data_IF_601404877248
#
_entry.id   IF_601404877248
#
_cell.length_a   1.000
_cell.length_b   1.000
_cell.length_c   1.000
_cell.angle_alpha   90.00
_cell.angle_beta   90.00
_cell.angle_gamma   90.00
#
_symmetry.space_group_name_H-M   'P 1'
#
loop_
_entity.id
_entity.type
_entity.pdbx_description
1 polymer ?
#
# COMPACT_ATOMS: atom_id res chain seq x y z
N UNK A 1 6.48 23.66 19.18
CA UNK A 1 5.44 23.04 18.83
C UNK A 1 6.11 21.25 18.39
N UNK A 2 6.50 20.87 19.64
CA UNK A 2 7.52 19.43 19.68
C UNK A 2 6.40 18.20 18.68
N UNK A 3 7.17 17.96 17.22
CA UNK A 3 6.71 16.92 16.72
C UNK A 3 7.24 15.64 17.35
N UNK A 4 6.52 14.60 17.40
CA UNK A 4 7.09 12.83 17.99
C UNK A 4 6.33 12.19 17.16
N UNK A 5 7.36 11.47 16.77
CA UNK A 5 7.76 10.36 15.67
C UNK A 5 7.53 9.09 16.70
N UNK A 6 6.12 8.27 16.15
CA UNK A 6 6.26 6.78 16.88
C UNK A 6 7.16 5.97 15.85
N UNK A 7 7.94 5.14 15.86
CA UNK A 7 8.30 4.13 14.63
C UNK A 7 7.76 2.81 15.21
N UNK A 8 6.63 1.96 14.48
CA UNK A 8 6.04 1.23 14.35
C UNK A 8 6.81 0.11 14.73
N UNK A 9 6.17 -0.76 15.98
CA UNK A 9 6.56 -1.81 16.59
C UNK A 9 6.45 -3.40 16.01
N UNK A 10 5.85 -3.31 14.43
CA UNK A 10 5.59 -4.25 13.35
C UNK A 10 6.82 -4.71 12.96
N UNK A 11 7.94 -4.26 13.48
CA UNK A 11 8.95 -4.81 12.42
C UNK A 11 10.00 -5.13 13.86
N UNK A 12 10.48 -6.99 13.92
CA UNK A 12 11.29 -7.22 15.16
C UNK A 12 12.90 -6.45 15.21
N UNK A 13 12.71 -5.51 14.45
CA UNK A 13 14.25 -4.90 14.08
C UNK A 13 14.68 -3.35 15.13
N UNK A 14 13.43 -2.70 15.61
CA UNK A 14 13.77 -1.44 16.10
C UNK A 14 14.63 -0.08 15.26
N UNK A 15 14.34 -0.16 13.38
CA UNK A 15 14.78 0.63 13.21
C UNK A 15 13.44 1.69 12.50
N UNK A 16 13.73 2.96 11.78
CA UNK A 16 12.90 3.22 11.36
C UNK A 16 12.99 2.44 9.74
N UNK A 17 11.64 2.07 9.07
CA UNK A 17 11.40 1.97 8.25
C UNK A 17 11.27 3.38 6.71
N UNK A 18 11.89 2.65 5.69
CA UNK A 18 12.11 3.86 5.08
C UNK A 18 13.29 3.73 4.07
N UNK A 19 13.44 5.02 2.97
CA UNK A 19 14.61 4.93 2.22
C UNK A 19 15.53 5.35 3.49
N UNK A 20 17.03 4.78 2.56
CA UNK A 20 18.41 5.06 3.93
C UNK A 20 18.14 6.86 4.14
N UNK A 21 17.97 7.03 3.15
CA UNK A 21 18.15 9.11 2.95
C UNK A 21 17.04 9.44 4.16
N UNK A 22 15.89 8.88 4.02
CA UNK A 22 14.78 9.18 4.80
C UNK A 22 14.97 8.85 6.20
N UNK A 23 15.94 7.56 6.43
CA UNK A 23 15.54 7.25 7.83
C UNK A 23 17.16 7.86 8.58
N UNK A 24 17.85 8.37 8.02
CA UNK A 24 19.04 9.53 8.16
C UNK A 24 18.48 10.72 8.67
N UNK A 25 17.42 11.13 7.71
CA UNK A 25 16.67 12.53 8.20
C UNK A 25 16.07 12.44 9.37
N UNK A 26 15.71 11.52 9.65
CA UNK A 26 14.68 10.95 11.00
C UNK A 26 15.63 11.19 11.95
N UNK A 27 16.77 10.03 12.15
CA UNK A 27 17.48 10.03 12.93
C UNK A 27 18.20 11.21 13.49
N UNK A 28 18.71 12.21 12.43
CA UNK A 28 19.38 13.19 12.93
C UNK A 28 18.64 14.33 13.23
N UNK A 29 17.35 14.88 13.22
CA UNK A 29 16.03 15.17 13.46
C UNK A 29 15.93 14.47 15.51
N UNK A 30 16.07 13.55 15.13
CA UNK A 30 15.92 13.14 17.04
C UNK A 30 17.24 13.41 17.29
N UNK A 31 18.63 13.32 16.98
CA UNK A 31 19.78 13.70 18.09
C UNK A 31 19.67 14.88 17.80
N UNK A 32 19.10 15.64 17.11
CA UNK A 32 19.18 17.49 17.30
C UNK A 32 18.13 17.63 18.33
N UNK A 33 17.15 16.65 18.27
CA UNK A 33 15.80 17.65 19.43
C UNK A 33 14.57 17.90 18.77
N UNK A 34 14.83 17.81 17.69
CA UNK A 34 13.79 18.42 16.63
C UNK A 34 12.71 17.81 16.69
N UNK A 35 12.47 16.24 17.42
CA UNK A 35 11.48 15.46 17.05
C UNK A 35 11.88 14.40 18.32
N UNK A 36 10.91 13.89 18.57
CA UNK A 36 10.80 12.73 19.72
C UNK A 36 10.88 11.46 19.45
N UNK A 37 11.74 10.71 18.75
CA UNK A 37 11.70 9.24 18.18
C UNK A 37 11.65 8.18 19.18
N UNK A 38 10.51 7.60 18.98
CA UNK A 38 9.80 6.21 20.28
C UNK A 38 9.87 5.16 19.30
N UNK A 39 10.91 4.29 19.18
CA UNK A 39 11.15 3.13 18.87
C UNK A 39 10.95 1.82 19.85
N UNK A 40 10.29 0.45 19.02
CA UNK A 40 9.93 -0.86 19.32
C UNK A 40 8.48 -0.30 20.69
N UNK A 41 7.47 0.30 20.26
CA UNK A 41 6.32 0.75 21.04
C UNK A 41 5.52 0.66 20.31
N UNK A 42 4.17 0.64 20.96
CA UNK A 42 2.46 0.42 20.26
C UNK A 42 1.50 1.51 20.84
N UNK A 43 0.55 2.26 20.16
CA UNK A 43 -0.11 2.86 20.63
C UNK A 43 -1.13 1.90 21.29
N UNK A 44 -1.61 2.41 22.25
CA UNK A 44 -2.23 0.84 23.14
C UNK A 44 -4.02 1.98 23.17
N UNK A 45 -3.56 3.32 23.37
CA UNK A 45 -4.77 3.97 23.25
C UNK A 45 -4.95 5.29 23.09
N UNK A 46 -6.26 5.78 23.02
CA UNK A 46 -5.89 7.10 21.97
C UNK A 46 -7.65 7.52 23.07
N UNK A 47 -7.11 9.19 23.81
CA UNK A 47 -7.95 9.49 24.66
C UNK A 47 -8.14 11.17 24.20
N UNK A 48 -9.54 11.57 24.03
CA UNK A 48 -10.02 12.55 23.93
C UNK A 48 -11.57 12.62 23.76
N UNK A 49 -12.06 14.40 24.22
CA UNK A 49 -13.35 14.57 24.13
C UNK A 49 -13.73 15.51 22.82
N UNK A 50 -14.28 14.66 21.72
CA UNK A 50 -14.56 15.70 20.28
C UNK A 50 -13.03 15.75 19.88
N UNK A 51 -12.24 15.95 20.64
CA UNK A 51 -10.62 16.55 20.17
C UNK A 51 -9.65 15.52 21.01
N UNK A 52 -9.01 14.86 19.92
CA UNK A 52 -7.41 14.34 20.59
C UNK A 52 -7.17 15.43 21.81
N UNK A 53 -6.94 14.71 22.49
CA UNK A 53 -5.43 15.15 23.45
C UNK A 53 -4.35 14.17 24.87
N UNK A 54 -4.71 12.97 24.36
CA UNK A 54 -3.24 12.18 24.93
C UNK A 54 -3.56 10.85 23.92
N UNK A 55 -2.50 10.31 24.02
CA UNK A 55 -1.90 8.78 23.37
C UNK A 55 -1.34 8.25 24.59
N UNK A 56 -2.01 6.87 24.66
CA UNK A 56 -1.30 6.24 25.56
C UNK A 56 -0.22 5.05 24.71
N UNK A 57 1.31 5.14 24.98
CA UNK A 57 2.64 4.18 24.37
C UNK A 57 2.76 2.97 25.20
N UNK A 58 2.41 2.39 24.54
CA UNK A 58 3.23 1.09 25.56
C UNK A 58 4.42 0.31 24.70
N UNK A 59 5.45 0.51 25.61
CA UNK A 59 7.01 0.13 25.15
C UNK A 59 7.18 -1.16 24.99
N UNK A 60 8.64 -1.81 24.90
CA UNK A 60 8.24 -3.02 25.11
C UNK A 60 8.82 -3.91 25.78
N UNK A 61 8.81 -3.27 27.12
CA UNK A 61 8.98 -3.37 28.54
C UNK A 61 7.44 -3.75 29.32
N UNK A 62 6.69 -3.23 28.55
CA UNK A 62 5.31 -3.18 29.01
C UNK A 62 4.90 -2.41 29.54
N UNK A 63 6.07 -1.14 29.60
CA UNK A 63 5.40 -0.02 30.31
C UNK A 63 4.38 0.49 29.48
N UNK A 64 3.55 1.62 29.97
CA UNK A 64 3.12 2.54 29.41
C UNK A 64 2.93 3.83 29.40
N UNK A 65 3.69 4.93 28.57
CA UNK A 65 3.49 6.01 28.77
C UNK A 65 2.51 6.78 28.56
N UNK A 66 2.16 7.95 29.19
CA UNK A 66 0.83 8.74 28.26
C UNK A 66 2.04 9.95 27.67
N UNK A 67 1.06 10.62 26.48
CA UNK A 67 1.79 11.53 25.80
C UNK A 67 0.61 12.59 25.40
N UNK A 68 0.51 13.86 26.23
CA UNK A 68 -0.17 15.14 25.02
C UNK A 68 0.03 14.76 23.75
N UNK A 69 -1.20 15.13 23.29
CA UNK A 69 -1.19 14.96 21.49
C UNK A 69 -2.40 15.95 21.01
N UNK A 70 -2.17 16.60 20.27
CA UNK A 70 -3.15 17.30 19.48
C UNK A 70 -3.47 16.67 18.00
N UNK A 71 -2.58 16.10 17.37
CA UNK A 71 -2.82 15.76 16.31
C UNK A 71 -2.07 14.50 16.12
N UNK A 72 -2.62 12.84 15.44
CA UNK A 72 -2.20 11.90 15.06
C UNK A 72 -2.41 11.30 13.89
N UNK A 73 -0.90 10.87 13.23
CA UNK A 73 -1.12 10.88 11.63
C UNK A 73 -0.85 9.08 11.70
N UNK A 74 -1.61 8.47 11.33
CA UNK A 74 -1.78 7.06 11.64
C UNK A 74 -0.97 6.64 10.39
N UNK A 75 0.16 6.05 10.10
CA UNK A 75 1.02 5.67 8.75
C UNK A 75 0.83 4.52 8.73
N UNK A 76 0.53 3.10 8.88
CA UNK A 76 0.67 1.77 9.68
C UNK A 76 0.81 1.19 8.43
N UNK A 77 0.95 1.40 7.30
CA UNK A 77 0.72 0.71 6.00
C UNK A 77 -0.63 -0.22 5.25
N UNK A 78 -0.75 -0.63 4.32
CA UNK A 78 -1.79 -1.33 4.14
C UNK A 78 -2.03 -3.01 4.37
N UNK A 79 -2.46 -3.27 4.90
CA UNK A 79 -3.20 -4.67 5.33
C UNK A 79 -4.33 -5.25 4.46
N UNK A 80 -3.91 -5.90 3.23
CA UNK A 80 -4.97 -6.00 2.47
C UNK A 80 -6.21 -6.95 2.83
N UNK A 81 -7.90 -6.31 2.83
CA UNK A 81 -8.41 -7.90 3.04
C UNK A 81 -9.62 -7.73 1.87
N UNK A 82 -9.78 -8.95 1.26
CA UNK A 82 -10.39 -9.58 0.08
C UNK A 82 -11.87 -9.47 0.70
N UNK A 83 -12.10 -9.52 1.63
CA UNK A 83 -13.39 -9.64 1.93
C UNK A 83 -14.34 -10.67 1.03
N UNK A 84 -15.41 -10.52 0.67
CA UNK A 84 -16.37 -11.59 -0.34
C UNK A 84 -15.50 -12.08 -1.32
N UNK A 85 -14.70 -11.69 -1.91
CA UNK A 85 -13.23 -11.34 -3.18
C UNK A 85 -12.56 -13.04 -2.91
N UNK A 86 -12.76 -13.35 -1.44
CA UNK A 86 -11.79 -14.41 -1.50
C UNK A 86 -13.25 -15.70 -1.42
N UNK A 87 -14.00 -15.77 -1.57
CA UNK A 87 -14.73 -16.64 -1.44
C UNK A 87 -15.54 -17.02 -2.97
N UNK A 88 -15.23 -16.09 -4.03
CA UNK A 88 -15.03 -16.08 -5.54
C UNK A 88 -14.75 -17.35 -6.17
N UNK A 89 -13.57 -18.61 -5.46
CA UNK A 89 -12.66 -19.16 -5.97
C UNK A 89 -11.39 -18.94 -6.41
N UNK A 90 -11.29 -17.73 -6.98
CA UNK A 90 -9.99 -17.23 -7.01
C UNK A 90 -8.72 -18.07 -6.76
N UNK A 91 -7.78 -18.10 -7.03
CA UNK A 91 -6.46 -18.08 -6.54
C UNK A 91 -5.38 -17.68 -5.90
N UNK A 92 -5.27 -17.41 -4.63
CA UNK A 92 -5.14 -16.43 -3.56
C UNK A 92 -4.19 -17.22 -2.94
N UNK A 93 -2.69 -16.27 -2.82
CA UNK A 93 -1.42 -15.84 -2.23
C UNK A 93 -1.26 -14.98 -1.47
N UNK A 94 -0.57 -15.53 -0.05
CA UNK A 94 -0.59 -14.19 1.22
C UNK A 94 -1.57 -12.83 1.20
N UNK A 95 -3.06 -13.24 0.73
CA UNK A 95 -4.11 -12.22 0.63
C UNK A 95 -4.18 -11.33 -1.16
N UNK A 96 -3.63 -11.94 -1.56
CA UNK A 96 -3.17 -11.46 -3.04
C UNK A 96 -3.72 -12.37 -4.16
N UNK A 97 -4.48 -11.80 -5.27
CA UNK A 97 -5.07 -12.91 -6.18
C UNK A 97 -3.62 -13.11 -7.29
N UNK A 98 -3.46 -14.44 -7.57
CA UNK A 98 -3.02 -14.82 -8.34
C UNK A 98 -3.35 -14.53 -10.02
N UNK A 99 -2.44 -14.34 -10.74
CA UNK A 99 -2.51 -13.40 -12.30
C UNK A 99 -1.60 -14.51 -13.23
N UNK A 100 -2.10 -14.65 -14.39
CA UNK A 100 -0.96 -14.75 -15.55
C UNK A 100 -0.21 -13.46 -15.97
N UNK A 101 0.92 -13.58 -15.65
CA UNK A 101 1.81 -12.05 -16.44
C UNK A 101 1.62 -12.19 -17.61
N UNK A 102 1.21 -12.57 -18.47
CA UNK A 102 0.53 -12.42 -20.00
C UNK A 102 -0.38 -11.55 -20.03
N UNK A 103 -1.32 -11.64 -19.38
CA UNK A 103 -2.56 -10.39 -19.63
C UNK A 103 -3.39 -10.02 -18.65
N UNK A 104 -2.88 -10.69 -17.32
CA UNK A 104 -3.19 -10.66 -16.22
C UNK A 104 -4.79 -10.75 -15.32
N UNK A 105 -4.74 -12.44 -16.28
CA UNK A 105 -6.28 -13.22 -15.97
C UNK A 105 -5.96 -13.76 -14.77
N UNK A 106 -7.27 -13.87 -14.16
CA UNK A 106 -7.24 -14.99 -13.13
C UNK A 106 -7.46 -16.71 -13.42
N UNK A 107 -7.49 -17.56 -12.42
CA UNK A 107 -8.57 -18.81 -12.93
C UNK A 107 -9.55 -18.91 -13.56
N UNK A 108 -10.17 -18.02 -13.36
CA UNK A 108 -11.81 -17.58 -13.90
C UNK A 108 -11.98 -16.58 -15.11
N UNK A 109 -12.37 -17.27 -15.91
CA UNK A 109 -12.65 -16.70 -17.27
C UNK A 109 -13.23 -15.36 -17.41
N UNK A 110 -12.94 -14.17 -18.11
CA UNK A 110 -13.49 -12.59 -17.64
C UNK A 110 -13.15 -12.19 -16.45
N UNK A 111 -12.90 -12.77 -15.62
CA UNK A 111 -11.95 -12.51 -14.31
C UNK A 111 -10.49 -11.39 -14.24
N UNK A 112 -10.05 -10.71 -14.13
CA UNK A 112 -8.65 -10.09 -14.18
C UNK A 112 -8.62 -9.11 -12.64
N UNK A 113 -7.35 -9.69 -12.52
CA UNK A 113 -6.30 -8.63 -11.11
C UNK A 113 -5.57 -7.85 -11.84
N UNK A 114 -5.57 -6.70 -11.40
CA UNK A 114 -4.67 -5.37 -11.30
C UNK A 114 -4.39 -4.90 -10.64
N UNK A 115 -2.82 -4.22 -10.47
CA UNK A 115 -2.34 -3.43 -9.14
C UNK A 115 -1.91 -4.02 -8.24
N UNK A 116 -2.16 -3.45 -6.93
CA UNK A 116 -1.64 -4.11 -5.65
C UNK A 116 -2.15 -5.39 -5.35
N UNK A 117 -3.63 -5.47 -5.63
CA UNK A 117 -4.18 -6.76 -5.36
C UNK A 117 -3.93 -7.84 -5.82
N UNK A 118 -3.20 -8.02 -7.19
CA UNK A 118 -2.98 -9.32 -7.95
C UNK A 118 -0.83 -9.41 -7.06
N UNK A 119 -1.04 -11.01 -7.33
CA UNK A 119 0.56 -11.46 -7.71
C UNK A 119 0.84 -12.31 -8.19
N UNK A 120 2.42 -12.11 -8.59
CA UNK A 120 2.81 -13.11 -9.49
C UNK A 120 4.32 -13.07 -9.22
N UNK A 121 4.69 -13.95 -10.00
CA UNK A 121 6.80 -13.71 -9.46
C UNK A 121 7.74 -12.91 -9.90
N UNK A 122 7.76 -11.92 -9.32
CA UNK A 122 8.52 -10.54 -9.49
C UNK A 122 7.69 -9.46 -9.17
N UNK A 123 6.68 -9.34 -8.67
CA UNK A 123 5.70 -8.10 -8.70
C UNK A 123 5.98 -7.08 -7.60
N UNK A 124 6.53 -6.00 -8.45
CA UNK A 124 6.68 -4.78 -8.08
C UNK A 124 5.20 -4.21 -7.28
N UNK A 125 4.89 -3.68 -6.13
CA UNK A 125 3.54 -2.48 -5.79
C UNK A 125 4.08 -1.72 -6.10
N UNK A 126 4.22 -0.77 -7.60
CA UNK A 126 4.05 0.38 -7.64
C UNK A 126 3.24 0.74 -8.77
N UNK A 127 2.90 2.05 -8.27
CA UNK A 127 1.85 2.86 -9.57
C UNK A 127 1.82 2.40 -11.19
N UNK A 128 3.30 2.71 -11.67
CA UNK A 128 3.80 2.50 -12.54
C UNK A 128 3.45 0.90 -13.16
N UNK A 129 3.93 0.12 -12.55
CA UNK A 129 3.12 -1.35 -12.74
C UNK A 129 1.94 -1.56 -13.26
N UNK A 130 0.66 -0.90 -12.03
CA UNK A 130 -0.63 -0.93 -12.08
C UNK A 130 -1.47 -0.42 -13.33
N UNK A 131 -0.67 0.70 -13.44
CA UNK A 131 -0.89 1.72 -15.55
C UNK A 131 -0.03 0.37 -16.18
N UNK A 132 1.06 -0.27 -16.64
CA UNK A 132 1.39 -1.31 -17.48
C UNK A 132 0.50 -2.30 -17.54
N UNK A 133 -0.13 -2.79 -16.05
CA UNK A 133 -1.10 -4.60 -16.24
C UNK A 133 -2.67 -3.60 -16.38
N UNK A 134 -2.96 -2.39 -16.06
CA UNK A 134 -4.35 -2.33 -16.96
C UNK A 134 -4.19 -2.19 -18.11
N UNK A 135 -2.78 -1.84 -19.08
CA UNK A 135 -3.11 -1.69 -20.46
C UNK A 135 -3.22 -3.12 -20.92
N UNK A 136 -2.22 -3.95 -20.48
CA UNK A 136 -2.40 -5.13 -20.67
C UNK A 136 -3.29 -5.74 -20.54
N UNK A 137 -4.06 -6.13 -19.26
CA UNK A 137 -5.68 -6.69 -19.18
C UNK A 137 -6.63 -5.83 -19.83
N UNK A 138 -6.61 -4.76 -20.26
CA UNK A 138 -7.75 -4.20 -21.34
C UNK A 138 -7.52 -4.80 -22.76
N UNK A 139 -6.39 -4.89 -23.01
CA UNK A 139 -5.68 -5.76 -24.44
C UNK A 139 -6.26 -6.96 -24.85
N UNK A 140 -6.44 -7.66 -23.44
CA UNK A 140 -6.64 -8.97 -23.35
C UNK A 140 -8.29 -9.34 -23.30
N UNK A 141 -9.27 -8.29 -22.24
CA UNK A 141 -10.39 -8.18 -22.03
C UNK A 141 -11.26 -7.89 -23.00
N UNK A 142 -10.58 -7.10 -24.04
CA UNK A 142 -10.97 -6.60 -25.29
C UNK A 142 -11.53 -8.05 -26.57
N UNK A 143 -10.45 -9.00 -26.62
CA UNK A 143 -10.72 -9.89 -27.30
C UNK A 143 -12.06 -11.38 -26.47
N UNK A 144 -12.21 -10.95 -25.22
CA UNK A 144 -13.18 -11.51 -24.81
C UNK A 144 -14.33 -10.75 -24.48
N UNK A 145 -14.30 -9.75 -24.94
CA UNK A 145 -15.82 -8.78 -25.00
C UNK A 145 -16.00 -9.06 -26.11
N UNK A 146 -15.43 -8.63 -27.67
CA UNK A 146 -15.38 -8.56 -28.73
C UNK A 146 -14.61 -9.68 -29.57
N UNK A 147 -15.10 -10.89 -29.78
CA UNK A 147 -14.10 -12.10 -29.97
C UNK A 147 -13.78 -12.15 -31.81
N UNK A 148 -14.63 -11.29 -32.60
CA UNK A 148 -14.90 -10.92 -33.54
C UNK A 148 -14.65 -9.57 -34.11
N UNK A 149 -13.90 -9.04 -33.78
CA UNK A 149 -13.63 -7.62 -33.83
C UNK A 149 -11.76 -7.84 -33.63
N UNK A 150 -11.30 -6.98 -34.59
CA UNK A 150 -10.12 -6.85 -34.86
C UNK A 150 -9.70 -5.71 -33.76
N UNK A 151 -9.04 -5.92 -33.01
CA UNK A 151 -8.53 -4.45 -32.23
C UNK A 151 -6.83 -4.27 -32.96
N UNK A 152 -7.75 -2.62 -33.31
CA UNK A 152 -6.35 -1.66 -33.89
C UNK A 152 -5.92 -1.14 -32.88
N UNK A 153 -4.76 -1.19 -32.63
CA UNK A 153 -3.27 -0.36 -31.72
C UNK A 153 -3.20 0.30 -32.69
N UNK A 154 -3.51 1.76 -32.56
CA UNK A 154 -2.68 2.99 -32.90
C UNK A 154 -2.32 3.88 -32.70
N UNK A 155 -1.37 4.38 -31.94
CA UNK A 155 -0.56 5.54 -31.50
C UNK A 155 -1.30 7.18 -31.87
N UNK A 156 -1.51 7.52 -30.60
CA UNK A 156 -2.41 8.94 -30.94
C UNK A 156 -0.85 10.11 -31.91
N UNK A 157 -0.11 9.68 -32.04
CA UNK A 157 1.15 10.55 -32.69
C UNK A 157 0.56 9.80 -34.15
N UNK A 158 -0.44 9.04 -34.22
CA UNK A 158 -0.25 8.88 -35.91
C UNK A 158 -1.74 9.39 -36.31
N UNK A 159 -2.88 9.81 -35.84
CA UNK A 159 -3.92 10.19 -36.00
C UNK A 159 -4.43 11.79 -34.91
N UNK A 160 -3.26 11.99 -34.39
CA UNK A 160 -4.08 13.28 -33.05
C UNK A 160 -4.70 12.88 -31.95
N UNK A 161 -4.75 14.18 -31.89
CA UNK A 161 -5.61 13.78 -30.14
C UNK A 161 -7.15 13.83 -30.36
N UNK A 162 -7.61 14.41 -31.82
CA UNK A 162 -8.83 14.90 -31.89
C UNK A 162 -9.37 13.31 -32.29
N UNK A 163 -8.86 12.35 -32.66
CA UNK A 163 -9.34 10.95 -32.98
C UNK A 163 -9.73 10.49 -32.28
N UNK A 164 -10.74 10.46 -30.85
CA UNK A 164 -11.59 10.25 -29.92
C UNK A 164 -13.15 10.72 -30.35
#
# INVERSE_FOLDING_TARGET
MECSQIGNAGTPWGYVQGAPDSAEKVFHLAETGKINLILKSNIVKINGNGKLNEVLIEGSDKSVTSMSTDYLIPLFGLSPKLGPIADWGLQIDKSAISVNTADYSTNIAGIYAIGDINTYPGKLKLILCGFHESAMMAHSAFKHVYPNQRLSFKYTTVNGVNAF
#
